data_IF_381376697337
#
_entry.id   IF_381376697337
#
_cell.length_a   1.000
_cell.length_b   1.000
_cell.length_c   1.000
_cell.angle_alpha   90.00
_cell.angle_beta   90.00
_cell.angle_gamma   90.00
#
_symmetry.space_group_name_H-M   'P 1'
#
loop_
_entity.id
_entity.type
_entity.pdbx_description
1 polymer ?
#
# COMPACT_ATOMS: atom_id res chain seq x y z
N UNK A 1 -26.79 16.20 31.78
CA UNK A 1 -27.13 16.40 30.35
C UNK A 1 -25.78 15.47 29.84
N UNK A 2 -25.63 15.07 28.64
CA UNK A 2 -25.25 14.09 27.80
C UNK A 2 -23.72 14.92 27.10
N UNK A 3 -22.60 13.96 26.85
CA UNK A 3 -22.24 13.67 25.66
C UNK A 3 -21.33 12.95 26.01
N UNK A 4 -21.81 11.67 25.36
CA UNK A 4 -20.24 10.05 25.07
C UNK A 4 -19.73 10.97 23.45
N UNK A 5 -18.66 10.82 23.99
CA UNK A 5 -17.93 10.33 22.60
C UNK A 5 -16.82 9.68 22.13
N UNK A 6 -18.02 8.48 22.12
CA UNK A 6 -17.62 7.18 21.92
C UNK A 6 -17.08 7.67 20.04
N UNK A 7 -15.54 7.69 20.45
CA UNK A 7 -15.75 7.29 18.71
C UNK A 7 -14.66 5.72 18.53
N UNK A 8 -14.60 4.67 18.50
CA UNK A 8 -14.46 3.43 17.92
C UNK A 8 -14.62 3.24 16.04
N UNK A 9 -14.12 3.92 15.86
CA UNK A 9 -14.47 3.76 14.47
C UNK A 9 -13.71 2.58 13.61
N UNK A 10 -14.75 1.47 13.89
CA UNK A 10 -14.07 0.37 12.99
C UNK A 10 -13.79 0.49 11.77
N UNK A 11 -12.89 0.59 11.62
CA UNK A 11 -11.94 0.87 10.50
C UNK A 11 -12.41 -0.72 9.37
N UNK A 12 -13.16 -0.38 8.48
CA UNK A 12 -13.34 -1.27 7.41
C UNK A 12 -11.52 -1.84 7.10
N UNK A 13 -11.58 -2.93 6.86
CA UNK A 13 -10.25 -3.54 6.12
C UNK A 13 -9.99 -2.99 5.08
N UNK A 14 -10.48 -2.24 4.27
CA UNK A 14 -10.12 -1.71 3.35
C UNK A 14 -9.53 0.46 3.62
N UNK A 15 -10.25 0.87 4.92
CA UNK A 15 -9.46 1.97 5.12
C UNK A 15 -8.26 1.93 5.68
N UNK A 16 -7.68 0.98 5.97
CA UNK A 16 -6.46 0.35 7.01
C UNK A 16 -5.32 0.18 5.65
N UNK A 17 -5.57 -0.40 4.93
CA UNK A 17 -5.13 -0.32 3.68
C UNK A 17 -4.73 0.49 3.09
N UNK A 18 -5.60 1.87 2.75
CA UNK A 18 -5.76 2.85 2.05
C UNK A 18 -4.64 3.71 2.84
N UNK A 19 -4.41 3.64 4.01
CA UNK A 19 -3.94 4.63 4.99
C UNK A 19 -2.68 4.12 5.29
N UNK A 20 -2.11 2.79 4.74
CA UNK A 20 -0.96 2.60 4.80
C UNK A 20 0.05 2.54 3.33
N UNK A 21 -0.96 2.67 2.13
CA UNK A 21 -0.77 3.12 0.78
C UNK A 21 -0.17 4.44 0.95
N UNK A 22 -1.01 5.16 1.71
CA UNK A 22 -1.05 6.87 1.78
C UNK A 22 0.78 7.18 2.58
N UNK A 23 0.17 6.39 3.71
CA UNK A 23 2.20 6.29 4.70
C UNK A 23 2.95 6.23 4.10
N UNK A 24 2.85 5.03 2.41
CA UNK A 24 3.96 4.70 1.91
C UNK A 24 4.47 5.76 0.87
N UNK A 25 3.43 6.62 0.67
CA UNK A 25 3.55 7.83 -0.28
C UNK A 25 4.55 8.84 0.57
N UNK A 26 3.72 9.17 1.29
CA UNK A 26 4.54 10.47 2.16
C UNK A 26 5.50 9.64 2.58
N UNK A 27 6.09 9.11 3.25
CA UNK A 27 7.39 8.18 3.70
C UNK A 27 8.28 8.40 2.31
N UNK A 28 8.29 7.83 1.14
CA UNK A 28 9.02 7.69 -0.17
C UNK A 28 9.22 9.70 -0.44
N UNK A 29 7.97 10.33 -0.63
CA UNK A 29 8.47 11.53 -0.83
C UNK A 29 9.16 12.49 0.03
N UNK A 30 8.80 12.34 1.45
CA UNK A 30 9.71 12.86 2.55
C UNK A 30 11.40 12.89 2.56
N UNK A 31 11.20 11.77 1.56
CA UNK A 31 13.17 11.55 1.33
C UNK A 31 13.72 11.66 -0.32
N UNK A 32 13.05 12.23 -1.11
CA UNK A 32 13.26 12.20 -2.06
C UNK A 32 13.48 11.02 -2.84
N UNK A 33 13.00 9.93 -2.41
CA UNK A 33 12.81 8.39 -3.55
C UNK A 33 12.22 8.52 -4.61
N UNK A 34 12.91 8.17 -5.70
CA UNK A 34 11.66 7.71 -6.99
C UNK A 34 10.68 6.61 -6.80
N UNK A 35 9.49 7.27 -7.00
CA UNK A 35 8.68 6.24 -6.60
C UNK A 35 8.63 4.44 -7.73
N UNK A 36 9.20 4.94 -9.10
CA UNK A 36 9.17 4.16 -10.27
C UNK A 36 10.76 3.64 -10.38
N UNK A 37 10.78 2.78 -10.65
CA UNK A 37 12.47 2.09 -11.06
C UNK A 37 12.13 1.84 -12.61
N UNK A 38 13.31 2.03 -13.34
CA UNK A 38 13.00 1.54 -15.13
C UNK A 38 11.96 0.21 -15.33
N UNK A 39 12.86 -0.78 -14.08
CA UNK A 39 11.33 -1.96 -14.35
C UNK A 39 10.15 -1.94 -13.47
N UNK A 40 9.24 -2.28 -13.93
CA UNK A 40 7.86 -2.26 -13.27
C UNK A 40 7.25 -3.43 -13.01
N UNK A 41 8.14 -4.75 -13.59
CA UNK A 41 7.82 -5.94 -12.80
C UNK A 41 7.53 -6.26 -11.27
N UNK A 42 6.52 -6.25 -10.80
CA UNK A 42 6.10 -7.55 -9.20
C UNK A 42 7.00 -8.43 -9.59
N UNK A 43 8.14 -9.03 -8.49
CA UNK A 43 8.81 -10.01 -8.42
C UNK A 43 10.34 -9.36 -9.28
N UNK A 44 10.38 -8.67 -9.87
CA UNK A 44 11.74 -8.39 -10.05
C UNK A 44 12.96 -7.66 -8.90
N UNK A 45 14.08 -8.04 -8.82
CA UNK A 45 15.07 -7.21 -8.08
C UNK A 45 15.30 -6.15 -8.32
N UNK A 46 14.87 -5.23 -9.09
CA UNK A 46 15.06 -4.08 -9.48
C UNK A 46 13.64 -2.78 -9.17
N UNK A 47 12.63 -3.21 -8.65
CA UNK A 47 11.57 -2.37 -8.63
C UNK A 47 11.75 -1.32 -7.66
N UNK A 48 10.28 -0.18 -8.56
CA UNK A 48 10.30 1.14 -7.97
C UNK A 48 10.63 0.88 -6.27
N UNK A 49 10.25 1.45 -5.65
CA UNK A 49 10.52 1.70 -4.30
C UNK A 49 9.19 1.69 -3.52
N UNK A 50 7.88 2.28 -4.57
CA UNK A 50 6.77 2.35 -4.08
C UNK A 50 6.19 0.55 -4.21
N UNK A 51 6.59 0.19 -5.71
CA UNK A 51 6.12 -0.97 -5.69
C UNK A 51 6.50 -1.96 -4.92
N UNK A 52 8.08 -1.94 -4.12
CA UNK A 52 8.74 -2.79 -2.98
C UNK A 52 8.15 -2.85 -1.65
N UNK A 53 7.32 -1.44 -1.30
CA UNK A 53 6.62 -1.04 -0.44
C UNK A 53 5.77 -1.88 -0.57
N UNK A 54 4.94 -1.98 -1.74
CA UNK A 54 3.33 -2.37 -1.79
C UNK A 54 3.68 -4.10 -1.64
N UNK A 55 4.55 -4.91 -2.22
CA UNK A 55 4.68 -5.94 -1.95
C UNK A 55 4.89 -6.70 -0.81
N UNK A 56 5.81 -5.47 0.24
CA UNK A 56 6.10 -5.91 1.50
C UNK A 56 4.45 -5.86 2.27
N UNK A 57 3.67 -4.88 2.13
CA UNK A 57 2.63 -4.22 2.39
C UNK A 57 1.52 -5.80 2.23
N UNK A 58 1.76 -6.21 0.75
CA UNK A 58 0.61 -6.84 0.78
C UNK A 58 1.16 -8.68 1.75
N UNK A 59 2.29 -8.94 1.65
CA UNK A 59 2.40 -10.23 2.97
C UNK A 59 1.64 -10.03 3.90
N UNK A 60 1.12 -9.11 4.20
CA UNK A 60 0.12 -8.73 5.80
C UNK A 60 -1.15 -8.42 5.52
N UNK A 61 -1.38 -8.14 4.17
CA UNK A 61 -2.92 -7.84 3.80
C UNK A 61 -3.53 -8.96 2.66
N UNK A 62 -4.34 -10.26 2.83
CA UNK A 62 -4.61 -10.84 2.12
C UNK A 62 -5.64 -10.34 0.99
N UNK A 63 -6.58 -9.44 0.74
CA UNK A 63 -7.02 -8.69 0.00
C UNK A 63 -6.31 -8.19 -0.99
N UNK A 64 -4.90 -7.33 -0.74
CA UNK A 64 -4.16 -7.02 -1.37
C UNK A 64 -2.93 -7.92 -1.96
N UNK A 65 -2.57 -8.54 -1.65
CA UNK A 65 -2.09 -10.11 -1.86
C UNK A 65 -2.56 -10.54 -3.33
N UNK A 66 -3.98 -10.75 -2.98
CA UNK A 66 -5.32 -11.18 -4.26
C UNK A 66 -5.08 -10.58 -5.28
N UNK A 67 -4.77 -8.64 -4.87
CA UNK A 67 -5.15 -7.83 -5.64
C UNK A 67 -3.84 -7.72 -6.44
N UNK A 68 -2.68 -7.79 -6.08
CA UNK A 68 -1.21 -7.94 -6.76
C UNK A 68 -1.47 -9.53 -7.59
N UNK A 69 -2.04 -10.55 -7.28
CA UNK A 69 -1.71 -11.62 -7.91
C UNK A 69 -2.85 -11.59 -8.73
N UNK A 70 -4.10 -10.93 -8.62
CA UNK A 70 -4.91 -10.82 -10.02
C UNK A 70 -4.77 -10.01 -10.68
N UNK A 71 -4.48 -8.52 -10.80
CA UNK A 71 -3.94 -7.56 -11.42
C UNK A 71 -2.69 -7.14 -11.79
N UNK A 72 -1.58 -7.68 -11.24
CA UNK A 72 -0.32 -7.37 -10.78
C UNK A 72 0.12 -7.78 -12.37
N UNK A 73 1.42 -6.65 -12.73
CA UNK A 73 1.80 -7.11 -14.23
C UNK A 73 0.92 -7.21 -15.72
N UNK A 74 -0.26 -7.34 -15.29
CA UNK A 74 -1.43 -8.06 -16.68
C UNK A 74 -0.97 -5.94 -17.52
N UNK A 75 -0.69 -4.94 -17.45
CA UNK A 75 -0.03 -3.91 -18.60
C UNK A 75 1.10 -3.97 -19.04
N UNK A 76 2.07 -5.72 -18.59
CA UNK A 76 3.25 -5.22 -19.10
C UNK A 76 3.19 -6.00 -20.81
#
# INVERSE_FOLDING_TARGET
>A
MQHKVNMKKRSTIGEYLLTGVVSVVEFLLARDFPFRSYDKQLGSTIYGHFLGCLEVISAFDPFLSEHLTTYGNKGK
#
